data_IF_261654469088
#
_entry.id   IF_261654469088
#
_cell.length_a   1.000
_cell.length_b   1.000
_cell.length_c   1.000
_cell.angle_alpha   90.00
_cell.angle_beta   90.00
_cell.angle_gamma   90.00
#
_symmetry.space_group_name_H-M   'P 1'
#
loop_
_entity.id
_entity.type
_entity.pdbx_description
1 polymer ?
#
# COMPACT_ATOMS: atom_id res chain seq x y z
N UNK A 1 -21.69 14.08 -0.55
CA UNK A 1 -21.51 13.34 -0.98
C UNK A 1 -19.86 13.31 -0.88
N UNK A 2 -19.53 13.06 -1.94
CA UNK A 2 -18.23 13.25 -2.61
C UNK A 2 -16.78 14.20 -2.10
N UNK A 3 -17.12 15.87 -2.17
CA UNK A 3 -16.96 16.42 -0.81
C UNK A 3 -16.91 16.41 0.68
N UNK A 4 -18.14 15.77 0.72
CA UNK A 4 -17.50 15.28 1.98
C UNK A 4 -16.19 14.51 2.43
N UNK A 5 -16.62 13.23 1.85
CA UNK A 5 -15.72 12.07 1.78
C UNK A 5 -14.42 12.88 1.57
N UNK A 6 -13.90 13.34 0.58
CA UNK A 6 -12.66 14.10 0.17
C UNK A 6 -12.41 15.02 1.40
N UNK A 7 -12.56 15.79 1.73
CA UNK A 7 -12.47 16.72 2.92
C UNK A 7 -12.33 16.02 4.19
N UNK A 8 -13.32 14.61 4.59
CA UNK A 8 -12.88 14.12 5.31
C UNK A 8 -11.31 13.58 5.85
N UNK A 9 -10.97 12.71 4.16
CA UNK A 9 -9.97 12.21 4.05
C UNK A 9 -9.02 13.34 4.05
N UNK A 10 -8.73 13.99 3.30
CA UNK A 10 -7.38 15.38 3.54
C UNK A 10 -7.35 15.77 4.72
N UNK A 11 -8.59 15.55 5.61
CA UNK A 11 -8.30 16.36 7.07
C UNK A 11 -8.52 15.02 7.96
N UNK A 12 -8.46 14.10 7.74
CA UNK A 12 -7.80 13.20 8.88
C UNK A 12 -6.60 13.30 9.14
N UNK A 13 -6.37 13.36 10.46
CA UNK A 13 -5.16 13.45 11.35
C UNK A 13 -4.14 12.59 10.83
N UNK A 14 -4.05 11.52 10.70
CA UNK A 14 -2.77 10.67 9.94
C UNK A 14 -2.64 10.87 8.49
N UNK A 15 -3.65 11.29 7.54
CA UNK A 15 -3.33 11.34 6.22
C UNK A 15 -2.59 12.86 6.20
N UNK A 16 -3.04 13.71 6.96
CA UNK A 16 -2.77 15.24 6.60
C UNK A 16 -1.02 15.26 7.50
N UNK A 17 -0.77 14.42 8.57
CA UNK A 17 0.89 14.35 8.99
C UNK A 17 1.34 13.40 7.82
N UNK A 18 0.87 12.31 7.34
CA UNK A 18 1.84 11.61 6.40
C UNK A 18 1.86 12.44 5.54
N UNK A 19 1.49 13.69 5.10
CA UNK A 19 1.61 14.44 4.02
C UNK A 19 2.14 15.97 4.08
N UNK A 20 3.02 15.97 5.50
CA UNK A 20 4.05 16.70 5.98
C UNK A 20 4.68 16.29 6.41
N UNK A 21 5.30 14.84 5.93
CA UNK A 21 6.52 14.12 6.16
C UNK A 21 7.23 13.85 5.05
N UNK A 22 8.32 13.79 4.96
CA UNK A 22 9.06 13.19 3.49
C UNK A 22 9.24 11.59 3.88
N UNK A 23 8.04 10.76 4.04
CA UNK A 23 8.13 9.31 4.30
C UNK A 23 7.04 8.52 3.30
N UNK A 24 7.02 7.23 2.80
CA UNK A 24 6.64 6.61 2.24
C UNK A 24 5.30 6.67 1.89
N UNK A 25 4.44 7.02 2.90
CA UNK A 25 3.20 7.08 3.16
C UNK A 25 2.17 7.76 2.48
N UNK A 26 2.54 9.01 1.94
CA UNK A 26 2.10 9.99 1.28
C UNK A 26 1.64 9.24 -0.38
N UNK A 27 3.03 9.04 -0.54
CA UNK A 27 3.21 8.35 -2.37
C UNK A 27 1.83 7.36 -2.32
N UNK A 28 2.27 6.33 -1.26
CA UNK A 28 1.38 4.60 -1.11
C UNK A 28 0.01 5.15 -1.10
N UNK A 29 -0.86 6.40 -0.19
CA UNK A 29 -1.79 6.73 -0.27
C UNK A 29 -2.25 7.13 -1.93
N UNK A 30 -1.47 8.02 -2.44
CA UNK A 30 -2.06 8.36 -3.60
C UNK A 30 -2.07 7.10 -4.86
N UNK A 31 -1.55 6.19 -4.41
CA UNK A 31 -1.35 5.17 -5.29
C UNK A 31 -2.66 4.21 -4.61
N UNK A 32 -3.35 3.85 -3.74
CA UNK A 32 -4.56 3.50 -3.19
C UNK A 32 -5.06 4.07 -3.71
N UNK A 33 -5.38 5.35 -3.97
CA UNK A 33 -6.37 6.81 -4.13
C UNK A 33 -6.68 6.34 -6.13
N UNK A 34 -5.40 6.20 -6.48
CA UNK A 34 -5.73 6.07 -8.07
C UNK A 34 -6.14 4.74 -8.34
N UNK A 35 -5.90 3.72 -7.96
CA UNK A 35 -5.79 2.64 -7.92
C UNK A 35 -7.64 2.44 -7.35
N UNK A 36 -8.28 2.78 -6.77
CA UNK A 36 -9.67 2.87 -6.04
C UNK A 36 -9.97 3.80 -7.29
N UNK A 37 -9.98 4.35 -8.12
CA UNK A 37 -10.45 5.71 -8.71
C UNK A 37 -10.66 4.23 -10.20
N UNK A 38 -9.44 3.81 -10.30
CA UNK A 38 -9.03 3.27 -11.46
C UNK A 38 -10.41 1.92 -11.65
N UNK A 39 -10.49 1.30 -10.09
CA UNK A 39 -11.46 -0.02 -9.57
C UNK A 39 -12.62 0.91 -10.30
N UNK A 40 -13.25 1.55 -9.83
CA UNK A 40 -14.23 2.50 -10.01
C UNK A 40 -14.78 2.25 -11.27
N UNK A 41 -14.22 3.23 -11.58
CA UNK A 41 -13.73 3.11 -13.40
C UNK A 41 -14.22 2.04 -14.10
N UNK A 42 -13.38 0.69 -14.02
CA UNK A 42 -13.48 -0.22 -14.61
C UNK A 42 -14.57 -1.16 -14.73
N UNK A 43 -15.08 -1.16 -13.25
CA UNK A 43 -16.19 -1.59 -12.91
C UNK A 43 -17.72 -1.58 -13.05
N UNK A 44 -17.58 0.00 -13.06
CA UNK A 44 -18.67 1.15 -13.33
C UNK A 44 -18.90 1.31 -15.11
N UNK A 45 -17.77 0.86 -16.16
CA UNK A 45 -17.43 1.22 -17.12
C UNK A 45 -19.19 0.95 -18.00
N UNK A 46 -19.15 1.41 -19.00
CA UNK A 46 -20.66 1.74 -19.76
C UNK A 46 -20.29 0.50 -20.31
N UNK A 47 -19.32 0.88 -21.19
CA UNK A 47 -19.09 -0.69 -22.06
C UNK A 47 -18.43 -1.57 -21.79
N UNK A 48 -18.69 -2.97 -21.76
CA UNK A 48 -17.92 -3.83 -21.05
C UNK A 48 -16.63 -4.64 -21.91
N UNK A 49 -16.45 -3.88 -23.00
CA UNK A 49 -15.41 -4.53 -24.53
C UNK A 49 -13.65 -3.61 -23.69
N UNK A 50 -14.27 -2.41 -23.13
CA UNK A 50 -13.52 -1.29 -22.78
C UNK A 50 -12.57 -1.88 -21.54
N UNK A 51 -11.55 -2.32 -21.94
CA UNK A 51 -10.19 -2.56 -20.87
C UNK A 51 -9.47 -2.12 -20.42
N UNK A 52 -9.19 -0.61 -20.92
CA UNK A 52 -7.74 0.59 -20.61
C UNK A 52 -8.48 0.45 -19.33
N UNK A 53 -8.69 0.60 -18.95
CA UNK A 53 -8.63 1.13 -17.06
C UNK A 53 -7.59 0.12 -16.17
N UNK A 54 -8.11 -1.38 -16.83
CA UNK A 54 -7.36 -2.37 -15.77
C UNK A 54 -6.02 -2.14 -16.55
N UNK A 55 -5.52 -1.90 -17.35
CA UNK A 55 -3.75 -1.30 -17.51
C UNK A 55 -3.35 -0.56 -17.17
N UNK A 56 -4.09 0.72 -16.95
CA UNK A 56 -3.64 2.04 -16.56
C UNK A 56 -3.59 0.93 -15.01
N UNK A 57 -4.27 0.47 -14.47
CA UNK A 57 -4.57 -0.31 -13.23
C UNK A 57 -3.52 -1.19 -12.78
N UNK A 58 -2.95 -1.64 -13.92
CA UNK A 58 -1.70 -2.96 -14.04
C UNK A 58 -0.06 -1.78 -13.84
N UNK A 59 -0.16 -0.79 -14.28
CA UNK A 59 1.12 0.34 -14.74
C UNK A 59 1.15 0.72 -13.15
N UNK A 60 -0.05 1.25 -12.88
CA UNK A 60 -0.05 1.73 -11.65
C UNK A 60 -0.08 0.95 -9.83
N UNK A 61 -0.28 -0.33 -10.29
CA UNK A 61 0.08 -1.48 -9.22
C UNK A 61 1.29 -1.43 -9.23
N UNK A 62 2.11 -1.79 -10.16
CA UNK A 62 3.82 -1.78 -10.33
C UNK A 62 4.13 -0.43 -9.61
N UNK A 63 4.01 0.70 -9.89
CA UNK A 63 4.46 1.98 -9.37
C UNK A 63 4.46 1.97 -7.89
N UNK A 64 2.93 1.37 -7.58
CA UNK A 64 2.87 1.39 -5.86
C UNK A 64 3.27 0.24 -5.13
N UNK A 65 3.71 -0.91 -6.16
CA UNK A 65 3.97 -1.63 -4.84
C UNK A 65 5.75 -1.64 -4.98
N UNK A 66 6.38 -0.73 -5.74
CA UNK A 66 7.97 0.14 -6.24
C UNK A 66 8.13 0.83 -4.81
N UNK A 67 6.46 2.08 -4.47
CA UNK A 67 7.01 2.64 -2.98
C UNK A 67 6.88 1.38 -2.24
N UNK A 68 6.09 0.16 -1.87
CA UNK A 68 5.30 -0.14 -0.51
C UNK A 68 4.75 -0.85 -1.30
N UNK A 69 5.39 -2.23 -0.54
CA UNK A 69 4.95 -3.65 -0.85
C UNK A 69 3.56 -3.94 0.36
N UNK A 70 3.19 -3.15 1.07
CA UNK A 70 1.85 -3.25 2.12
C UNK A 70 0.61 -3.36 0.67
N UNK A 71 0.83 -2.78 -0.39
CA UNK A 71 -0.49 -2.29 -0.96
C UNK A 71 -0.80 -3.70 -2.03
N UNK A 72 -0.06 -4.89 -1.89
CA UNK A 72 -0.21 -6.16 -2.11
C UNK A 72 -1.37 -6.73 -1.53
N UNK A 73 -1.87 -6.19 0.03
CA UNK A 73 -2.75 -7.06 0.37
C UNK A 73 -4.38 -6.32 -0.04
N UNK A 74 -3.92 -5.13 -0.90
CA UNK A 74 -5.45 -4.23 -1.17
C UNK A 74 -5.28 -5.43 -2.74
N UNK A 75 -4.13 -4.97 -3.48
CA UNK A 75 -4.23 -5.77 -4.73
C UNK A 75 -4.64 -7.31 -4.78
N UNK A 76 -4.29 -8.04 -3.76
CA UNK A 76 -4.97 -9.39 -3.58
C UNK A 76 -6.65 -9.22 -3.97
N UNK A 77 -7.08 -8.67 -3.21
CA UNK A 77 -8.72 -8.67 -3.23
C UNK A 77 -8.93 -8.01 -4.97
N UNK A 78 -8.16 -6.81 -5.54
CA UNK A 78 -8.94 -6.08 -6.52
C UNK A 78 -8.32 -6.53 -7.85
N UNK A 79 -7.28 -7.24 -8.03
CA UNK A 79 -6.81 -7.97 -9.12
C UNK A 79 -7.60 -9.24 -9.24
N UNK A 80 -8.22 -9.68 -8.90
CA UNK A 80 -9.08 -10.91 -9.14
C UNK A 80 -10.30 -10.51 -9.16
N UNK A 81 -10.78 -9.57 -8.91
CA UNK A 81 -12.61 -8.92 -9.40
C UNK A 81 -12.29 -8.58 -10.28
N UNK A 82 -11.30 -7.77 -10.40
CA UNK A 82 -10.41 -7.23 -12.26
C UNK A 82 -10.58 -8.27 -13.46
N UNK A 83 -10.41 -8.79 -13.27
CA UNK A 83 -9.88 -10.12 -13.97
C UNK A 83 -11.29 -11.28 -13.91
N UNK A 84 -11.77 -11.15 -13.36
CA UNK A 84 -13.02 -12.02 -13.15
C UNK A 84 -13.89 -11.06 -13.76
N UNK A 85 -14.09 -9.65 -13.73
CA UNK A 85 -15.11 -8.74 -14.75
C UNK A 85 -14.55 -8.81 -16.22
N UNK A 86 -13.48 -8.98 -16.44
CA UNK A 86 -13.01 -8.62 -17.44
C UNK A 86 -12.54 -10.46 -18.69
N UNK A 87 -12.82 -11.71 -17.82
CA UNK A 87 -11.78 -12.59 -18.16
C UNK A 87 -11.88 -13.00 -19.75
N UNK A 88 -12.84 -12.99 -20.17
CA UNK A 88 -12.46 -13.61 -21.38
C UNK A 88 -12.23 -12.83 -22.49
N UNK A 89 -11.81 -11.38 -21.92
CA UNK A 89 -10.40 -10.61 -22.76
C UNK A 89 -9.06 -10.46 -22.39
N UNK A 90 -8.93 -10.11 -20.97
CA UNK A 90 -8.07 -9.61 -19.65
C UNK A 90 -6.91 -11.55 -19.93
N UNK A 91 -7.51 -12.35 -19.68
CA UNK A 91 -7.25 -13.70 -20.07
C UNK A 91 -6.13 -14.55 -21.20
N UNK A 92 -6.65 -13.73 -22.50
CA UNK A 92 -5.78 -13.80 -23.38
C UNK A 92 -4.56 -13.61 -23.28
N UNK A 93 -3.68 -14.15 -24.28
CA UNK A 93 -2.17 -14.61 -23.88
C UNK A 93 -1.50 -12.98 -23.89
N UNK A 94 -2.16 -12.52 -25.17
CA UNK A 94 -1.45 -11.52 -25.52
C UNK A 94 -1.86 -10.04 -24.43
N UNK A 95 -3.18 -9.86 -23.65
CA UNK A 95 -3.59 -9.24 -22.85
C UNK A 95 -2.79 -9.25 -21.55
N UNK A 96 -2.20 -10.28 -20.91
CA UNK A 96 -1.76 -10.94 -19.78
C UNK A 96 -0.38 -10.64 -19.90
N UNK A 97 -0.02 -10.78 -21.40
CA UNK A 97 1.27 -9.96 -21.64
C UNK A 97 1.66 -8.57 -21.33
N UNK A 98 0.69 -8.52 -22.05
CA UNK A 98 0.34 -6.51 -21.68
C UNK A 98 0.49 -6.36 -20.14
N UNK A 99 -0.62 -6.74 -19.53
CA UNK A 99 -0.78 -6.84 -18.30
C UNK A 99 0.49 -6.54 -17.80
N UNK A 100 1.43 -7.75 -17.95
CA UNK A 100 2.70 -8.08 -16.91
C UNK A 100 3.83 -7.13 -17.26
N UNK A 101 3.58 -7.06 -18.73
CA UNK A 101 4.35 -5.93 -19.21
C UNK A 101 4.64 -4.58 -18.42
N UNK A 102 3.06 -3.88 -18.63
CA UNK A 102 2.71 -2.73 -17.79
C UNK A 102 2.88 -2.81 -16.24
N UNK A 103 2.74 -4.09 -15.40
CA UNK A 103 3.58 -3.88 -14.11
C UNK A 103 4.96 -3.68 -13.98
N UNK A 104 5.75 -4.96 -14.87
CA UNK A 104 6.86 -4.27 -14.97
C UNK A 104 7.30 -3.29 -15.21
N UNK A 105 6.74 -2.16 -16.33
CA UNK A 105 7.49 -1.18 -16.57
C UNK A 105 7.05 -0.02 -15.28
N UNK A 106 5.56 -0.25 -14.92
CA UNK A 106 5.38 0.29 -12.94
C UNK A 106 6.68 0.57 -12.15
N UNK A 107 7.49 -1.06 -12.19
CA UNK A 107 8.27 -1.46 -11.50
C UNK A 107 9.86 -0.55 -11.85
N UNK A 108 9.43 0.44 -12.93
CA UNK A 108 10.98 0.87 -13.25
C UNK A 108 11.76 1.64 -12.06
N UNK A 109 10.89 2.34 -11.14
CA UNK A 109 11.47 3.14 -9.89
C UNK A 109 12.81 1.96 -9.58
N UNK A 110 12.69 0.55 -9.62
CA UNK A 110 13.67 -0.53 -9.01
C UNK A 110 14.95 -0.24 -9.76
N UNK A 111 14.67 0.21 -10.97
CA UNK A 111 16.03 0.25 -12.30
C UNK A 111 17.04 1.41 -11.94
N UNK A 112 16.30 2.45 -11.40
CA UNK A 112 17.31 3.37 -10.71
C UNK A 112 18.86 3.02 -10.05
N UNK A 113 18.91 2.38 -9.28
CA UNK A 113 20.03 1.95 -8.66
C UNK A 113 20.91 0.80 -9.96
N UNK A 114 20.12 0.22 -10.59
CA UNK A 114 21.04 -0.37 -11.57
C UNK A 114 21.42 0.88 -12.93
N UNK A 115 20.51 1.52 -12.91
CA UNK A 115 21.67 2.62 -13.89
C UNK A 115 22.34 3.39 -13.45
N UNK A 116 22.16 3.96 -12.01
CA UNK A 116 22.98 4.99 -11.74
C UNK A 116 23.99 4.30 -10.69
N UNK A 117 23.52 3.65 -9.52
CA UNK A 117 24.46 3.26 -8.54
C UNK A 117 25.12 1.64 -8.89
N UNK A 118 25.20 0.84 -10.16
CA UNK A 118 25.94 -0.06 -10.62
C UNK A 118 25.14 -1.11 -10.99
N UNK A 119 24.60 -1.73 -12.45
CA UNK A 119 24.67 -3.03 -12.73
C UNK A 119 24.69 -4.02 -12.43
N UNK A 120 23.32 -4.68 -12.22
CA UNK A 120 23.73 -6.26 -11.38
C UNK A 120 24.26 -7.70 -11.55
N UNK A 121 24.65 -7.27 -13.58
CA UNK A 121 24.42 -7.85 -13.91
C UNK A 121 26.02 -8.56 -13.75
N UNK A 122 26.08 -10.26 -13.22
CA UNK A 122 27.03 -11.21 -12.80
C UNK A 122 28.52 -10.70 -13.16
N UNK A 123 28.69 -10.45 -14.64
CA UNK A 123 29.81 -10.22 -15.26
C UNK A 123 30.16 -9.02 -14.98
N UNK A 124 29.46 -7.69 -14.26
CA UNK A 124 30.03 -6.56 -14.15
C UNK A 124 31.41 -6.66 -12.87
N UNK A 125 31.53 -7.39 -11.99
CA UNK A 125 32.27 -7.85 -10.55
C UNK A 125 33.48 -8.16 -10.99
N UNK A 126 33.71 -7.67 -12.36
CA UNK A 126 35.37 -8.60 -12.91
C UNK A 126 36.12 -7.04 -11.99
N UNK A 127 36.74 -7.31 -10.50
CA UNK A 127 37.52 -6.24 -9.55
C UNK A 127 36.87 -5.82 -8.89
N UNK A 128 35.57 -5.48 -8.69
CA UNK A 128 34.47 -4.79 -7.32
C UNK A 128 34.15 -3.51 -7.74
N UNK A 129 34.31 -3.48 -9.30
CA UNK A 129 33.95 -1.90 -9.64
C UNK A 129 32.33 -2.13 -10.44
N UNK A 130 31.59 -2.13 -10.42
CA UNK A 130 29.80 -2.30 -11.18
C UNK A 130 30.33 -1.11 -12.60
N UNK A 131 29.85 -2.05 -13.30
CA UNK A 131 29.41 -1.24 -14.82
C UNK A 131 29.23 0.92 -14.24
N UNK A 132 28.75 0.97 -13.72
CA UNK A 132 27.79 2.29 -13.07
C UNK A 132 29.52 3.00 -12.84
N UNK A 133 29.85 2.30 -11.96
CA UNK A 133 31.70 2.97 -11.56
C UNK A 133 32.56 3.06 -12.56
N UNK A 134 32.67 1.73 -13.53
CA UNK A 134 33.35 1.77 -14.69
C UNK A 134 33.06 2.80 -15.65
N UNK A 135 31.62 3.22 -16.45
CA UNK A 135 31.51 4.10 -17.26
C UNK A 135 30.65 5.13 -17.12
N UNK A 136 30.72 5.48 -15.59
CA UNK A 136 29.95 6.87 -15.28
C UNK A 136 30.23 7.01 -14.03
N UNK A 137 31.59 7.12 -13.35
CA UNK A 137 32.27 7.34 -12.20
C UNK A 137 31.50 8.59 -11.51
N UNK A 138 31.17 9.81 -12.36
CA UNK A 138 30.93 11.16 -12.35
C UNK A 138 29.39 10.69 -11.39
N UNK A 139 28.51 9.66 -12.06
CA UNK A 139 27.35 9.27 -11.49
C UNK A 139 27.20 8.90 -10.31
N UNK A 140 27.76 7.85 -9.65
CA UNK A 140 27.70 6.99 -8.69
C UNK A 140 27.16 8.00 -7.66
N UNK A 141 25.96 8.24 -7.57
CA UNK A 141 25.36 8.43 -6.33
C UNK A 141 25.21 7.19 -5.45
N UNK A 142 26.37 6.72 -3.62
CA UNK A 142 25.76 6.43 -3.08
C UNK A 142 24.53 6.75 -1.54
N UNK A 143 23.60 6.57 -1.86
CA UNK A 143 22.78 7.18 -0.96
C UNK A 143 23.24 7.13 0.52
N UNK A 144 23.52 7.96 1.30
CA UNK A 144 23.50 8.30 2.70
C UNK A 144 23.10 7.51 3.49
N UNK A 145 21.82 7.07 3.31
CA UNK A 145 21.33 5.63 4.13
C UNK A 145 20.26 5.02 2.89
N UNK A 146 20.83 3.65 2.77
CA UNK A 146 20.10 2.74 1.78
C UNK A 146 19.14 1.72 3.04
N UNK A 147 18.07 1.04 3.09
CA UNK A 147 17.52 0.20 3.42
C UNK A 147 17.94 -1.12 2.49
N UNK A 148 19.34 -1.24 2.56
CA UNK A 148 19.67 -2.58 2.13
C UNK A 148 20.15 -2.69 0.61
N UNK A 149 21.38 -3.56 0.15
CA UNK A 149 21.94 -3.19 -0.71
C UNK A 149 21.41 -3.73 -2.13
N UNK A 150 21.09 -2.84 -3.26
CA UNK A 150 20.19 -3.64 -4.57
C UNK A 150 21.22 -3.69 -5.64
N UNK A 151 22.59 -3.14 -5.27
CA UNK A 151 23.10 -2.82 -6.95
C UNK A 151 23.69 -4.26 -7.32
N UNK A 152 23.59 -5.73 -6.53
CA UNK A 152 23.27 -7.19 -6.94
C UNK A 152 22.31 -7.34 -7.50
N UNK A 153 22.10 -8.73 -7.95
CA UNK A 153 20.89 -9.37 -8.25
C UNK A 153 19.82 -9.77 -7.37
N UNK A 154 21.20 -10.28 -6.14
CA UNK A 154 20.74 -11.07 -5.06
C UNK A 154 19.80 -9.77 -4.25
N UNK A 155 20.93 -8.55 -4.10
CA UNK A 155 20.66 -7.65 -3.46
C UNK A 155 19.15 -6.65 -3.42
N UNK A 156 19.00 -7.36 -4.95
CA UNK A 156 16.87 -6.97 -5.41
C UNK A 156 16.44 -7.93 -5.02
N UNK A 157 16.71 -8.54 -5.39
CA UNK A 157 16.03 -9.85 -4.60
C UNK A 157 15.66 -9.78 -3.07
N UNK A 158 16.22 -9.71 -2.60
CA UNK A 158 16.39 -9.37 -0.99
C UNK A 158 15.53 -8.53 -0.89
N UNK A 159 15.59 -7.52 -1.26
CA UNK A 159 15.00 -6.57 -1.39
C UNK A 159 13.51 -6.35 -1.64
N UNK A 160 13.22 -7.08 -2.92
CA UNK A 160 12.30 -7.53 -3.36
C UNK A 160 11.10 -8.11 -2.49
N UNK A 161 11.93 -9.13 -2.16
CA UNK A 161 11.42 -10.13 -1.72
C UNK A 161 11.12 -9.51 0.41
N UNK A 162 11.70 -8.40 0.30
CA UNK A 162 11.36 -8.10 1.68
C UNK A 162 12.26 -8.96 3.09
N UNK A 163 13.44 -9.69 2.55
CA UNK A 163 14.23 -10.88 3.41
C UNK A 163 14.98 -9.31 4.24
N UNK A 164 15.35 -8.17 4.07
CA UNK A 164 16.34 -7.45 5.26
C UNK A 164 15.04 -7.05 6.24
N UNK A 165 13.72 -6.69 5.92
CA UNK A 165 12.72 -6.42 6.80
C UNK A 165 11.93 -7.43 7.45
N UNK A 166 12.06 -8.72 6.45
CA UNK A 166 11.08 -9.57 7.47
C UNK A 166 9.90 -9.97 6.53
N UNK A 167 10.20 -10.81 5.36
CA UNK A 167 9.23 -11.59 5.10
C UNK A 167 7.85 -11.61 5.64
N UNK A 168 6.92 -11.23 5.54
CA UNK A 168 5.70 -11.02 5.88
C UNK A 168 5.51 -11.29 7.76
N UNK A 169 6.54 -9.95 8.14
CA UNK A 169 6.39 -9.67 9.22
C UNK A 169 6.69 -7.97 9.21
N UNK A 170 6.49 -7.35 10.04
CA UNK A 170 5.99 -5.62 10.08
C UNK A 170 7.73 -5.51 10.46
N UNK A 171 8.25 -6.07 11.30
CA UNK A 171 9.80 -5.42 11.76
C UNK A 171 10.95 -6.91 11.65
N UNK A 172 12.23 -6.82 11.93
CA UNK A 172 12.90 -7.90 11.83
C UNK A 172 13.60 -7.75 13.40
N UNK A 173 13.02 -8.98 14.41
CA UNK A 173 14.04 -9.27 15.73
C UNK A 173 13.49 -9.92 16.06
N UNK A 174 11.85 -10.85 15.73
CA UNK A 174 11.09 -11.75 17.04
C UNK A 174 10.89 -11.09 18.03
N UNK A 175 10.32 -12.35 19.04
CA UNK A 175 9.91 -11.52 20.55
C UNK A 175 10.88 -11.41 21.49
N UNK A 176 12.15 -11.75 20.95
CA UNK A 176 13.66 -11.93 22.04
C UNK A 176 13.86 -9.93 21.84
N UNK A 177 13.80 -9.76 20.75
CA UNK A 177 14.46 -7.99 20.63
C UNK A 177 13.11 -7.42 21.04
N UNK A 178 12.10 -7.60 20.66
CA UNK A 178 10.96 -6.86 20.67
C UNK A 178 10.04 -6.51 21.93
N UNK A 179 10.27 -8.06 22.32
CA UNK A 179 8.38 -8.30 23.11
C UNK A 179 7.49 -9.06 22.09
N UNK A 180 6.82 -8.97 23.30
CA UNK A 180 5.21 -10.55 22.74
C UNK A 180 4.82 -9.27 21.94
N UNK A 181 4.41 -9.73 20.85
CA UNK A 181 3.45 -8.97 19.49
C UNK A 181 2.12 -9.09 20.21
N UNK A 182 1.50 -7.55 19.64
CA UNK A 182 -0.33 -7.36 19.69
C UNK A 182 -0.96 -8.84 19.03
N UNK A 183 -1.54 -8.84 19.67
CA UNK A 183 -3.04 -9.77 19.25
C UNK A 183 -3.30 -9.24 18.31
N UNK A 184 -4.17 -10.43 17.42
CA UNK A 184 -5.17 -9.04 16.41
C UNK A 184 -5.99 -8.83 17.04
N UNK A 185 -6.68 -9.06 17.69
CA UNK A 185 -8.56 -8.54 18.48
C UNK A 185 -7.35 -7.28 19.43
N UNK A 186 -6.74 -7.42 19.49
CA UNK A 186 -5.94 -5.96 20.49
C UNK A 186 -6.27 -5.05 19.20
N UNK A 187 -5.03 -5.38 18.05
CA UNK A 187 -4.65 -4.58 16.91
C UNK A 187 -6.17 -3.68 16.56
N UNK A 188 -7.30 -5.04 16.00
CA UNK A 188 -8.22 -4.39 15.95
C UNK A 188 -9.26 -3.11 16.81
N UNK A 189 -8.99 -3.61 17.95
CA UNK A 189 -9.69 -2.75 18.84
C UNK A 189 -9.28 -1.69 18.66
N UNK A 190 -7.84 -1.51 19.23
CA UNK A 190 -7.18 -0.04 18.86
C UNK A 190 -7.25 0.84 17.68
N UNK A 191 -7.36 -0.10 16.47
CA UNK A 191 -7.55 0.45 15.03
C UNK A 191 -8.89 1.71 15.10
N UNK A 192 -9.67 0.14 15.61
CA UNK A 192 -11.78 0.96 15.54
C UNK A 192 -11.47 2.62 16.90
N UNK A 193 -10.68 2.23 17.96
CA UNK A 193 -10.79 3.44 18.74
C UNK A 193 -9.81 4.62 18.08
N UNK A 194 -8.68 4.57 17.56
CA UNK A 194 -8.24 5.38 16.86
C UNK A 194 -9.10 6.02 15.59
N UNK A 195 -10.21 5.34 14.64
CA UNK A 195 -11.09 5.81 13.81
C UNK A 195 -11.95 6.98 14.22
N UNK A 196 -12.92 6.44 15.33
CA UNK A 196 -14.01 6.86 16.24
C UNK A 196 -13.94 7.79 17.12
N UNK A 197 -12.63 7.04 18.22
CA UNK A 197 -12.54 7.82 19.21
C UNK A 197 -11.27 8.50 19.47
N UNK A 198 -11.29 9.35 20.89
CA UNK A 198 -10.12 9.75 20.87
C UNK A 198 -8.97 9.15 20.46
N UNK A 199 -7.82 10.04 19.61
CA UNK A 199 -6.32 9.81 19.08
C UNK A 199 -5.84 9.10 20.30
N UNK A 200 -4.45 8.21 20.69
CA UNK A 200 -4.00 7.95 21.51
C UNK A 200 -2.41 9.08 20.78
N UNK A 201 -2.34 10.20 21.81
CA UNK A 201 -1.34 11.69 21.58
C UNK A 201 0.08 10.62 21.70
N UNK A 202 0.52 10.61 20.63
CA UNK A 202 1.92 10.09 20.41
C UNK A 202 3.30 10.93 21.31
N UNK A 203 2.08 12.34 21.42
CA UNK A 203 3.10 13.58 21.68
C UNK A 203 3.26 13.84 22.86
N UNK A 204 2.55 13.16 23.36
CA UNK A 204 2.29 13.63 25.39
C UNK A 204 2.05 12.31 26.40
N UNK A 205 2.42 11.66 25.97
CA UNK A 205 2.72 10.16 27.24
C UNK A 205 1.46 9.98 27.92
N UNK A 206 0.55 10.03 27.19
CA UNK A 206 -1.08 9.45 27.90
C UNK A 206 -1.39 10.55 29.11
N UNK A 207 -1.18 11.72 28.60
CA UNK A 207 -1.48 13.10 29.46
C UNK A 207 -3.13 13.57 28.58
N UNK A 208 -3.13 13.93 27.81
CA UNK A 208 -3.66 14.56 26.30
C UNK A 208 -4.99 13.41 25.52
N UNK A 209 -5.79 13.47 25.83
CA UNK A 209 -6.54 12.73 24.72
C UNK A 209 -7.08 13.90 23.33
N UNK A 210 -6.43 13.67 22.39
CA UNK A 210 -6.82 14.72 21.60
C UNK A 210 -8.04 13.98 21.20
N UNK A 211 -9.34 15.20 20.81
CA UNK A 211 -10.82 14.62 20.53
C UNK A 211 -10.45 14.75 19.01
N UNK A 212 -9.83 14.24 18.55
CA UNK A 212 -9.88 14.31 16.80
C UNK A 212 -9.38 12.55 16.31
N UNK A 213 -10.71 11.57 16.18
CA UNK A 213 -10.29 10.50 15.27
C UNK A 213 -10.16 10.77 14.33
N UNK A 214 -9.94 9.63 13.51
CA UNK A 214 -9.48 9.56 12.04
C UNK A 214 -10.74 10.34 11.17
N UNK A 215 -11.96 10.12 11.81
CA UNK A 215 -12.90 9.64 10.71
C UNK A 215 -14.17 11.54 11.32
N UNK A 216 -13.18 12.47 11.99
CA UNK A 216 -13.65 13.55 12.62
C UNK A 216 -14.85 13.53 13.71
N UNK A 217 -15.55 12.02 13.84
CA UNK A 217 -16.61 11.74 14.11
C UNK A 217 -18.24 11.47 13.61
N UNK A 218 -17.95 12.22 12.68
CA UNK A 218 -19.62 12.18 11.60
C UNK A 218 -19.09 11.40 10.37
N UNK A 219 -17.61 11.09 10.46
CA UNK A 219 -17.83 9.89 8.87
C UNK A 219 -17.53 8.94 9.75
N UNK A 220 -18.04 8.02 10.75
CA UNK A 220 -18.20 6.88 11.22
C UNK A 220 -19.71 6.71 10.93
N UNK A 221 -20.68 7.39 11.36
CA UNK A 221 -22.10 6.84 11.11
C UNK A 221 -22.64 6.84 9.08
N UNK A 222 -21.63 7.83 8.49
CA UNK A 222 -21.40 7.63 7.02
C UNK A 222 -20.75 6.73 6.18
N UNK A 223 -19.77 6.17 6.64
CA UNK A 223 -19.43 5.23 6.70
C UNK A 223 -19.87 4.07 6.89
N UNK A 224 -20.73 3.49 7.73
CA UNK A 224 -21.81 2.21 8.03
C UNK A 224 -23.13 2.46 7.12
N UNK A 225 -23.41 3.83 6.94
CA UNK A 225 -24.54 4.08 5.90
C UNK A 225 -24.21 3.60 4.62
N UNK A 226 -22.89 3.74 4.35
CA UNK A 226 -22.51 3.65 2.94
C UNK A 226 -22.07 2.13 2.68
N UNK A 227 -21.84 1.27 3.54
CA UNK A 227 -21.68 0.12 3.93
C UNK A 227 -22.95 -0.82 3.81
N UNK A 228 -23.60 -0.31 4.72
CA UNK A 228 -25.66 -0.53 4.50
C UNK A 228 -25.99 -0.81 3.02
N UNK A 229 -25.51 0.52 2.13
CA UNK A 229 -26.42 0.68 0.77
C UNK A 229 -25.55 -0.41 0.28
N UNK A 230 -24.51 -0.68 0.65
CA UNK A 230 -23.65 -1.49 -0.73
C UNK A 230 -23.74 -2.92 -0.35
N UNK A 231 -23.86 -2.96 0.52
CA UNK A 231 -24.20 -4.64 1.26
C UNK A 231 -25.54 -5.07 0.67
N UNK A 232 -26.58 -4.32 1.19
CA UNK A 232 -28.18 -3.93 0.68
C UNK A 232 -27.88 -3.85 -0.74
N UNK A 233 -27.54 -3.99 -1.80
CA UNK A 233 -27.14 -3.18 -3.06
C UNK A 233 -28.41 -2.44 -3.66
N UNK A 234 -28.27 -1.38 -2.14
CA UNK A 234 -29.34 -0.39 -3.11
C UNK A 234 -28.45 1.26 -3.12
N UNK A 235 -27.14 0.81 -4.45
CA UNK A 235 -26.54 2.01 -4.57
C UNK A 235 -27.10 2.21 -5.74
N UNK A 236 -27.16 3.52 -6.00
CA UNK A 236 -27.78 3.79 -7.86
C UNK A 236 -27.83 2.90 -9.04
N UNK A 237 -26.69 2.00 -8.75
CA UNK A 237 -26.19 1.04 -10.25
C UNK A 237 -25.46 0.18 -9.52
N UNK A 238 -25.89 -0.54 -10.13
CA UNK A 238 -25.36 -2.29 -9.92
C UNK A 238 -24.17 -2.78 -10.22
N UNK A 239 -23.36 -1.97 -10.89
CA UNK A 239 -22.14 -2.20 -11.21
C UNK A 239 -21.34 -1.03 -10.42
N UNK A 240 -22.22 0.09 -9.44
CA UNK A 240 -21.69 0.55 -8.36
C UNK A 240 -21.26 -0.29 -7.15
N UNK A 241 -22.11 -1.32 -7.08
CA UNK A 241 -22.61 -1.75 -5.98
C UNK A 241 -21.72 -3.05 -6.12
N UNK A 242 -21.36 -3.68 -6.94
CA UNK A 242 -19.86 -4.85 -7.23
C UNK A 242 -18.64 -3.79 -7.00
N UNK A 243 -18.32 -2.67 -7.55
CA UNK A 243 -17.26 -1.91 -6.97
C UNK A 243 -17.06 -1.51 -5.78
N UNK A 244 -18.17 -1.38 -4.54
CA UNK A 244 -18.34 -0.72 -3.26
C UNK A 244 -17.94 -2.34 -2.73
N UNK A 245 -18.66 -3.33 -3.17
CA UNK A 245 -18.27 -4.32 -2.10
C UNK A 245 -17.20 -5.09 -2.20
N UNK A 246 -16.17 -4.93 -3.80
CA UNK A 246 -15.05 -5.04 -3.54
C UNK A 246 -13.84 -4.29 -2.63
N UNK A 247 -14.41 -3.00 -2.47
CA UNK A 247 -13.60 -2.37 -1.63
C UNK A 247 -13.96 -2.61 -0.02
N UNK A 248 -14.81 -3.05 0.11
CA UNK A 248 -15.55 -3.17 1.45
C UNK A 248 -14.79 -4.38 1.81
N UNK A 249 -14.19 -5.69 0.63
CA UNK A 249 -13.49 -6.90 0.58
C UNK A 249 -12.04 -6.45 0.86
N UNK A 250 -11.96 -5.70 0.29
CA UNK A 250 -10.11 -5.14 0.19
C UNK A 250 -9.70 -4.54 1.47
N UNK A 251 -10.78 -3.71 1.90
CA UNK A 251 -10.58 -3.17 3.54
C UNK A 251 -10.41 -4.24 4.65
N UNK A 252 -11.44 -5.06 4.32
CA UNK A 252 -11.74 -5.87 5.67
C UNK A 252 -10.68 -7.00 5.75
N UNK A 253 -10.07 -7.46 4.56
CA UNK A 253 -8.92 -8.13 4.06
C UNK A 253 -7.78 -7.51 4.96
N UNK A 254 -7.45 -6.30 4.27
CA UNK A 254 -6.81 -5.80 4.71
C UNK A 254 -6.64 -5.42 6.34
N UNK A 255 -7.17 -5.06 6.54
CA UNK A 255 -7.29 -4.84 8.40
C UNK A 255 -7.21 -5.78 8.93
N UNK A 256 -7.71 -7.28 8.44
CA UNK A 256 -7.51 -8.95 8.98
C UNK A 256 -5.70 -8.81 9.15
N UNK A 257 -5.45 -9.19 7.64
CA UNK A 257 -4.36 -10.03 7.18
C UNK A 257 -3.29 -8.88 7.68
N UNK A 258 -2.90 -7.14 8.09
CA UNK A 258 -2.34 -6.19 8.17
C UNK A 258 -1.94 -7.04 9.59
N UNK A 259 -2.97 -6.67 10.77
CA UNK A 259 -2.89 -6.79 12.22
C UNK A 259 -2.70 -8.35 12.89
N UNK A 260 -2.99 -9.19 11.89
CA UNK A 260 -2.21 -10.61 11.80
C UNK A 260 -0.68 -11.19 11.92
N UNK A 261 -0.09 -9.86 10.86
CA UNK A 261 1.28 -10.33 10.44
C UNK A 261 1.87 -9.08 11.34
N UNK A 262 1.35 -8.34 12.38
CA UNK A 262 1.95 -7.33 12.84
C UNK A 262 2.36 -7.94 14.40
N UNK A 263 4.03 -7.91 13.94
CA UNK A 263 4.66 -8.33 14.99
C UNK A 263 5.41 -7.59 16.16
N UNK A 264 5.18 -6.46 16.23
CA UNK A 264 5.44 -4.96 17.11
C UNK A 264 4.62 -4.97 18.30
N UNK A 265 5.62 -4.88 19.53
CA UNK A 265 4.47 -4.53 20.96
C UNK A 265 3.37 -3.45 21.01
N UNK A 266 2.52 -2.97 20.55
CA UNK A 266 2.08 -1.87 21.07
C UNK A 266 2.36 -1.35 22.44
N UNK A 267 2.72 -1.63 23.14
CA UNK A 267 2.80 -0.53 25.02
C UNK A 267 4.17 0.11 24.31
N UNK A 268 4.98 0.05 23.56
CA UNK A 268 5.81 0.81 23.07
C UNK A 268 5.42 2.27 22.24
N UNK A 269 5.37 3.36 22.85
CA UNK A 269 4.67 4.52 22.12
C UNK A 269 5.33 4.38 20.30
N UNK A 270 6.32 4.48 20.20
CA UNK A 270 7.17 3.92 19.34
C UNK A 270 6.63 3.41 17.93
N UNK A 271 6.49 1.78 18.72
CA UNK A 271 5.42 0.99 17.78
C UNK A 271 4.10 0.76 17.53
N UNK A 272 3.41 1.81 18.53
CA UNK A 272 2.16 2.14 18.49
C UNK A 272 1.82 3.14 17.15
N UNK A 273 3.33 4.02 17.33
CA UNK A 273 3.29 5.05 16.05
C UNK A 273 3.51 4.45 14.52
N UNK A 274 4.45 3.22 14.88
CA UNK A 274 4.80 2.62 13.41
C UNK A 274 3.69 1.63 13.12
N UNK A 275 2.98 0.93 14.11
CA UNK A 275 1.32 0.54 13.09
C UNK A 275 0.48 1.52 12.71
N UNK A 276 -0.08 2.92 13.63
CA UNK A 276 -0.72 3.14 13.14
C UNK A 276 -0.39 4.03 11.91
N UNK A 277 0.67 4.40 11.57
CA UNK A 277 1.12 4.19 10.20
C UNK A 277 0.31 3.68 8.73
N UNK A 278 -0.07 2.31 9.05
CA UNK A 278 -0.92 1.29 8.19
C UNK A 278 -1.95 1.44 8.67
N UNK A 279 -2.41 2.01 9.09
CA UNK A 279 -4.09 2.21 9.53
C UNK A 279 -5.15 3.26 8.86
#
# INVERSE_FOLDING_TARGET
AALAGAGMYAFSPLIWNNALQAEVFALNNLFVCLLTHVLLKYLARPDPAKHAQAYWGAFLSGLGLANQHTLVLYLVIIVPAVLISGWRRLLRPLSVAGLVALVAAGMSPYSHAWFLEGCPLPWAEEGGHSLGVKYCPGLVHVPMYSWGDRRSFQGFLNHLLRRDYGTFTLAVGGTEVHGKPVSLLTGLWLYLVDIVGPRLDERRAGIAKSHDGQLLYAGFPLALWGLILAIRGRLPAPRHTAAARTLVLAYLFYLVVFHSLANLPIRVPLFLAVHARFW
#
